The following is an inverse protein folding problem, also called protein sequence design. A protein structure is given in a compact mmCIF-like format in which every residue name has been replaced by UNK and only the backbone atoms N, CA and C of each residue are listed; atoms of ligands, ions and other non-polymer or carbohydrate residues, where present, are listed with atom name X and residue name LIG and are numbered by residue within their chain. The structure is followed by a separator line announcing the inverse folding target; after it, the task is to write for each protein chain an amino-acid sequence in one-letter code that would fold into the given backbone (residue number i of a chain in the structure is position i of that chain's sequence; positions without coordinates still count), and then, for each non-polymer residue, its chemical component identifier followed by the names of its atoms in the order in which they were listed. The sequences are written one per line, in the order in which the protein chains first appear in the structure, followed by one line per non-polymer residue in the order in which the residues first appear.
data_IF_823034908793
#
_entry.id   IF_823034908793
#
_cell.length_a   1.000
_cell.length_b   1.000
_cell.length_c   1.000
_cell.angle_alpha   90.00
_cell.angle_beta   90.00
_cell.angle_gamma   90.00
#
_symmetry.space_group_name_H-M   'P 1'
#
loop_
_entity.id
_entity.type
_entity.pdbx_description
1 polymer ?
#
# COMPACT_ATOMS: atom_id res chain seq x y z
N UNK A 1 5.33 25.48 11.18
CA UNK A 1 5.15 24.94 11.39
C UNK A 1 5.61 24.77 10.49
N UNK A 2 5.83 24.59 10.12
CA UNK A 2 5.43 24.86 9.70
C UNK A 2 6.67 24.48 9.40
N UNK A 3 6.45 25.04 9.00
CA UNK A 3 7.42 24.58 8.64
C UNK A 3 7.56 23.24 8.89
N UNK A 4 8.17 23.03 7.58
CA UNK A 4 8.92 21.65 7.52
C UNK A 4 8.26 20.01 7.46
N UNK A 5 6.77 21.24 7.70
CA UNK A 5 5.45 19.65 7.81
C UNK A 5 5.02 19.95 6.57
N UNK A 6 5.06 18.45 6.36
CA UNK A 6 4.51 17.83 5.23
C UNK A 6 2.74 17.17 5.07
N UNK A 7 2.45 18.23 4.06
CA UNK A 7 0.73 17.99 3.84
C UNK A 7 1.08 16.09 3.81
N UNK A 8 -0.23 15.70 4.29
CA UNK A 8 -0.45 14.08 4.09
C UNK A 8 -1.19 13.70 3.34
N UNK A 9 -1.17 13.17 2.05
CA UNK A 9 -2.04 12.58 1.16
C UNK A 9 -2.72 11.39 1.48
N UNK A 10 -1.76 10.68 1.79
CA UNK A 10 -2.31 9.01 3.04
C UNK A 10 -2.86 9.44 3.64
N UNK A 11 -4.25 9.01 3.68
CA UNK A 11 -5.41 9.22 4.79
C UNK A 11 -6.18 7.97 5.61
N UNK A 12 -6.77 7.36 3.94
CA UNK A 12 -7.80 6.68 3.98
C UNK A 12 -6.97 5.20 3.47
N UNK A 13 -6.47 4.09 3.80
CA UNK A 13 -6.13 2.53 3.71
C UNK A 13 -7.34 1.48 3.67
N UNK A 14 -7.48 1.13 2.37
CA UNK A 14 -7.63 -0.57 1.98
C UNK A 14 -6.21 -1.35 2.42
N UNK A 15 -6.83 -2.51 3.20
CA UNK A 15 -6.10 -3.92 3.83
C UNK A 15 -6.81 -4.55 2.95
N UNK A 16 -5.47 -5.60 2.44
CA UNK A 16 -6.15 -6.71 1.78
C UNK A 16 -5.25 -7.75 1.67
N UNK A 17 -4.85 -8.19 3.13
CA UNK A 17 -4.42 -9.89 3.59
C UNK A 17 -5.51 -10.81 4.17
N UNK A 18 -4.56 -12.14 3.63
CA UNK A 18 -5.76 -13.13 3.46
C UNK A 18 -5.32 -13.70 4.96
N UNK A 19 -4.07 -13.66 5.68
CA UNK A 19 -3.58 -14.12 7.06
C UNK A 19 -4.08 -13.08 8.44
N UNK A 20 -5.17 -13.57 8.87
CA UNK A 20 -5.81 -12.92 10.22
C UNK A 20 -4.76 -12.30 10.77
N UNK A 21 -3.92 -12.69 11.41
CA UNK A 21 -3.43 -11.99 12.71
C UNK A 21 -2.77 -10.90 11.83
N UNK A 22 -2.09 -10.84 10.61
CA UNK A 22 -1.10 -10.02 10.10
C UNK A 22 -2.41 -9.11 9.69
N UNK A 23 -3.40 -9.36 9.29
CA UNK A 23 -4.77 -8.24 8.72
C UNK A 23 -5.01 -7.52 10.18
N UNK A 24 -5.27 -8.10 11.00
CA UNK A 24 -5.67 -7.51 12.73
C UNK A 24 -4.64 -6.46 13.21
N UNK A 25 -3.72 -7.18 13.41
CA UNK A 25 -2.15 -6.09 13.56
C UNK A 25 -1.98 -4.88 12.67
N UNK A 26 -2.25 -5.12 11.61
CA UNK A 26 -1.91 -3.92 10.47
C UNK A 26 -3.03 -2.85 10.49
N UNK A 27 -3.79 -3.25 10.96
CA UNK A 27 -5.83 -2.58 11.33
C UNK A 27 -5.31 -1.53 12.15
N UNK A 28 -4.76 -2.44 13.36
CA UNK A 28 -4.31 -1.34 14.61
C UNK A 28 -3.07 -0.57 14.55
N UNK A 29 -2.28 -1.60 14.09
CA UNK A 29 -1.06 -0.30 13.92
C UNK A 29 -1.42 1.30 13.12
N UNK A 30 -2.47 0.84 11.94
CA UNK A 30 -2.19 2.01 11.25
C UNK A 30 -3.32 2.86 11.94
N UNK A 31 -4.60 2.29 12.06
CA UNK A 31 -5.41 2.63 13.39
C UNK A 31 -5.06 3.58 14.09
N UNK A 32 -4.41 3.22 14.75
CA UNK A 32 -3.58 3.94 15.82
C UNK A 32 -3.19 5.05 15.83
N UNK A 33 -2.20 5.12 14.53
CA UNK A 33 -1.38 6.13 13.92
C UNK A 33 -2.08 7.10 13.13
N UNK A 34 -3.52 7.30 13.09
CA UNK A 34 -3.86 8.24 12.72
C UNK A 34 -5.03 8.03 11.07
N UNK A 35 -4.47 6.74 10.53
CA UNK A 35 -5.30 6.41 9.53
C UNK A 35 -6.45 6.22 9.52
N UNK A 36 -7.22 5.99 8.57
CA UNK A 36 -8.62 5.74 8.40
C UNK A 36 -8.77 4.29 7.72
N UNK A 37 -8.94 3.46 8.41
CA UNK A 37 -9.18 1.79 7.78
C UNK A 37 -10.32 2.12 6.74
N UNK A 38 -10.78 2.37 5.69
CA UNK A 38 -11.67 1.91 5.15
C UNK A 38 -12.26 0.91 5.18
N UNK A 39 -11.68 -0.65 4.92
CA UNK A 39 -11.99 -1.98 5.01
C UNK A 39 -10.68 -2.59 5.60
N UNK A 40 -10.84 -3.85 5.86
CA UNK A 40 -9.70 -5.16 5.85
C UNK A 40 -11.01 -6.18 4.90
N UNK A 41 -9.86 -6.91 4.00
CA UNK A 41 -10.69 -8.25 3.68
C UNK A 41 -9.67 -9.00 2.73
N UNK A 42 -9.82 -9.82 2.58
CA UNK A 42 -9.05 -10.93 2.05
C UNK A 42 -9.14 -11.42 0.30
N UNK A 43 -10.16 -10.56 0.06
CA UNK A 43 -10.40 -11.21 -1.32
C UNK A 43 -10.58 -10.05 -2.45
N UNK A 44 -10.09 -10.70 -3.62
CA UNK A 44 -10.48 -9.72 -4.57
C UNK A 44 -11.50 -8.98 -4.80
N UNK A 45 -12.34 -10.09 -4.85
CA UNK A 45 -13.75 -9.32 -5.36
C UNK A 45 -14.20 -8.07 -4.63
N UNK A 46 -14.11 -8.55 -3.28
CA UNK A 46 -14.54 -7.55 -2.12
C UNK A 46 -13.79 -5.91 -2.17
N UNK A 47 -12.23 -6.36 -2.73
CA UNK A 47 -11.71 -5.18 -2.55
C UNK A 47 -11.73 -4.28 -3.71
N UNK A 48 -12.06 -4.71 -4.82
CA UNK A 48 -12.43 -4.19 -6.19
C UNK A 48 -13.72 -3.78 -6.11
N UNK A 49 -14.81 -4.09 -5.20
CA UNK A 49 -15.99 -3.41 -4.91
C UNK A 49 -15.43 -2.46 -4.59
N UNK A 50 -14.89 -2.54 -3.33
CA UNK A 50 -14.75 -1.30 -2.34
C UNK A 50 -13.82 -0.15 -2.94
N UNK A 51 -13.20 0.04 -3.96
CA UNK A 51 -11.94 1.09 -4.27
C UNK A 51 -13.02 1.67 -5.20
N UNK A 52 -14.21 0.67 -5.69
CA UNK A 52 -15.01 1.14 -6.96
C UNK A 52 -16.10 2.44 -6.25
N UNK A 53 -16.53 2.08 -4.89
CA UNK A 53 -17.57 2.71 -4.44
C UNK A 53 -17.27 3.64 -3.31
N UNK A 54 -15.87 3.62 -2.37
CA UNK A 54 -15.69 4.47 -1.99
C UNK A 54 -13.80 5.15 -1.86
N UNK A 55 -13.95 6.49 -1.19
CA UNK A 55 -12.34 6.87 -1.82
C UNK A 55 -11.86 6.17 -1.14
N UNK A 56 -10.37 5.86 -1.88
CA UNK A 56 -9.32 5.20 -0.78
C UNK A 56 -8.47 5.87 -1.59
N UNK A 57 -7.24 6.46 -0.71
CA UNK A 57 -5.65 6.46 -0.76
C UNK A 57 -4.53 5.86 -1.36
N UNK A 58 -4.82 4.68 -0.47
CA UNK A 58 -3.56 3.48 -0.74
C UNK A 58 -4.07 2.36 -0.67
N UNK A 59 -3.75 1.60 -1.22
CA UNK A 59 -4.43 0.19 -0.92
C UNK A 59 -2.63 -0.62 -0.16
N UNK A 60 -2.73 -1.11 0.96
CA UNK A 60 -1.88 -2.09 1.16
C UNK A 60 -2.47 -3.47 1.17
N UNK A 61 -1.36 -4.09 0.39
CA UNK A 61 -2.09 -5.36 0.02
C UNK A 61 -0.81 -6.72 -0.10
N UNK A 62 -1.37 -8.04 0.30
CA UNK A 62 -0.69 -9.03 -0.01
C UNK A 62 -0.23 -9.10 -1.84
N UNK A 63 0.30 -9.77 -2.26
CA UNK A 63 -0.01 -10.15 -3.47
C UNK A 63 -0.61 -11.40 -3.63
N UNK A 64 -0.53 -12.37 -2.87
CA UNK A 64 -1.06 -13.93 -2.94
C UNK A 64 -2.53 -13.85 -2.22
N UNK A 65 -4.03 -13.78 -3.18
CA UNK A 65 -4.77 -13.71 -2.46
C UNK A 65 -6.28 -14.80 -2.50
N UNK A 66 -6.65 -15.21 -1.69
CA UNK A 66 -7.45 -16.56 -1.48
C UNK A 66 -8.59 -16.89 -2.81
N UNK A 67 -8.63 -16.10 -3.63
CA UNK A 67 -9.55 -15.57 -4.89
C UNK A 67 -8.33 -16.23 -6.18
N UNK A 68 -9.28 -16.27 -7.05
CA UNK A 68 -8.25 -16.72 -8.42
C UNK A 68 -7.93 -15.36 -8.94
N UNK A 69 -7.97 -14.61 -8.61
CA UNK A 69 -7.57 -13.13 -8.91
C UNK A 69 -6.28 -13.15 -7.61
N UNK A 70 -5.15 -12.61 -7.93
CA UNK A 70 -4.42 -11.78 -6.96
C UNK A 70 -4.01 -10.42 -7.08
N UNK A 71 -3.13 -10.33 -6.08
CA UNK A 71 -2.55 -9.09 -5.49
C UNK A 71 -2.28 -7.66 -6.93
N UNK A 72 -1.76 -8.13 -7.52
CA UNK A 72 -0.99 -7.65 -9.26
C UNK A 72 -2.24 -7.26 -9.72
N UNK A 73 -3.51 -8.37 -9.93
CA UNK A 73 -4.67 -7.89 -10.67
C UNK A 73 -5.53 -7.08 -9.90
N UNK A 74 -5.30 -6.69 -8.78
CA UNK A 74 -6.03 -5.74 -8.10
C UNK A 74 -5.34 -4.37 -8.34
N UNK A 75 -3.88 -4.79 -8.14
CA UNK A 75 -3.22 -3.40 -8.23
C UNK A 75 -3.19 -2.42 -9.69
N UNK A 76 -3.44 -3.68 -10.34
CA UNK A 76 -3.27 -2.87 -11.45
C UNK A 76 -4.99 -2.21 -11.75
N UNK A 77 -5.81 -2.86 -11.45
CA UNK A 77 -7.36 -2.19 -11.36
C UNK A 77 -7.48 -0.95 -10.80
N UNK A 78 -6.64 -0.89 -9.51
CA UNK A 78 -6.52 0.44 -8.32
C UNK A 78 -5.87 1.16 -9.23
N UNK A 79 -4.35 0.94 -9.88
CA UNK A 79 -3.89 1.89 -10.69
C UNK A 79 -4.24 2.75 -11.54
N UNK A 80 -5.65 1.83 -12.58
CA UNK A 80 -6.35 2.27 -13.68
C UNK A 80 -7.35 3.74 -12.91
N UNK A 81 -7.46 3.36 -12.17
CA UNK A 81 -8.60 4.46 -10.51
C UNK A 81 -7.53 5.20 -10.53
N UNK A 82 -6.30 5.38 -10.21
CA UNK A 82 -5.59 6.99 -9.77
C UNK A 82 -4.73 6.22 -8.51
N UNK A 83 -5.59 4.74 -7.53
CA UNK A 83 -5.16 4.76 -6.55
C UNK A 83 -3.86 3.68 -6.60
N UNK A 84 -2.95 4.20 -5.52
CA UNK A 84 -1.67 3.05 -5.77
C UNK A 84 -1.91 2.12 -4.89
N UNK A 85 -1.01 1.44 -4.98
CA UNK A 85 -0.74 0.18 -4.39
C UNK A 85 0.74 -0.20 -3.99
N UNK A 86 0.94 -0.79 -2.11
CA UNK A 86 1.86 -0.94 -1.49
C UNK A 86 1.81 -2.41 -1.45
N UNK A 87 2.41 -3.11 -2.04
CA UNK A 87 2.61 -4.67 -1.61
C UNK A 87 3.52 -4.83 -0.15
N UNK A 88 2.78 -6.16 0.14
CA UNK A 88 3.03 -6.69 1.87
C UNK A 88 3.72 -8.02 1.15
N UNK A 89 4.68 -8.37 0.96
CA UNK A 89 5.45 -9.86 0.44
C UNK A 89 6.43 -10.31 0.89
N UNK A 90 6.48 -11.42 1.24
CA UNK A 90 7.41 -12.46 1.59
C UNK A 90 8.46 -12.40 0.37
N UNK A 91 7.95 -12.28 -0.64
CA UNK A 91 8.83 -12.72 -1.98
C UNK A 91 8.71 -11.42 -3.23
N UNK A 92 10.19 -11.14 -3.80
CA UNK A 92 9.81 -10.47 -4.91
C UNK A 92 9.19 -10.93 -6.39
N UNK A 93 8.16 -10.29 -6.74
CA UNK A 93 7.93 -10.75 -7.73
C UNK A 93 7.90 -9.96 -9.09
N UNK A 94 7.94 -10.55 -10.20
CA UNK A 94 8.00 -10.11 -11.75
C UNK A 94 6.87 -9.37 -12.00
N UNK A 95 6.50 -7.73 -12.54
CA UNK A 95 5.46 -7.20 -13.12
C UNK A 95 5.20 -6.37 -11.32
N UNK A 96 5.43 -6.30 -10.54
CA UNK A 96 5.12 -5.67 -9.26
C UNK A 96 5.76 -4.21 -9.43
N UNK A 97 6.25 -3.97 -10.23
CA UNK A 97 6.89 -2.95 -10.25
C UNK A 97 6.20 -1.81 -11.49
N UNK A 98 5.79 -2.42 -12.33
CA UNK A 98 4.40 -2.14 -13.42
C UNK A 98 3.43 -1.37 -12.62
N UNK A 99 2.85 -2.51 -11.52
CA UNK A 99 1.48 -1.74 -10.90
C UNK A 99 1.34 -1.20 -9.30
N UNK A 100 2.38 -1.20 -9.57
CA UNK A 100 2.84 -0.97 -7.71
C UNK A 100 3.51 0.24 -7.13
N UNK A 101 3.51 1.45 -6.17
CA UNK A 101 4.23 2.02 -5.86
C UNK A 101 5.64 1.85 -4.91
N UNK A 102 5.01 0.38 -4.52
CA UNK A 102 6.56 -0.32 -3.88
C UNK A 102 6.06 -1.10 -2.85
N UNK A 103 6.87 -2.01 -2.87
CA UNK A 103 7.15 -3.08 -1.60
C UNK A 103 7.52 -3.32 -0.38
N UNK A 104 6.71 -3.39 0.66
CA UNK A 104 7.21 -3.78 1.81
C UNK A 104 7.60 -5.26 2.18
N UNK A 105 9.25 -5.76 2.49
CA UNK A 105 9.09 -7.01 2.55
C UNK A 105 8.75 -7.89 3.92
N UNK A 106 8.36 -8.57 4.17
CA UNK A 106 7.65 -9.45 5.04
C UNK A 106 8.67 -10.10 5.53
N UNK A 107 8.58 -11.09 6.83
CA UNK A 107 7.98 -9.99 8.31
C UNK A 107 8.27 -8.28 8.53
N UNK A 108 7.56 -7.55 8.77
CA UNK A 108 8.30 -6.33 9.08
C UNK A 108 7.30 -5.67 10.14
N UNK A 109 8.57 -4.96 11.13
CA UNK A 109 7.84 -4.80 12.61
C UNK A 109 6.80 -3.29 12.48
N UNK A 110 6.31 -2.78 13.92
CA UNK A 110 5.85 -1.87 13.45
C UNK A 110 5.75 -0.67 13.15
N UNK A 111 7.12 -0.58 13.49
CA UNK A 111 7.81 0.51 13.19
C UNK A 111 8.16 1.04 11.51
N UNK A 112 8.37 -0.65 11.01
CA UNK A 112 8.68 -0.87 9.69
C UNK A 112 7.45 -0.30 8.92
N UNK A 113 6.30 -0.45 9.16
CA UNK A 113 5.09 -0.54 8.37
C UNK A 113 5.03 1.09 8.70
N UNK A 114 4.72 1.63 9.40
CA UNK A 114 4.58 3.06 9.46
C UNK A 114 5.46 3.83 9.00
N UNK A 115 6.78 3.42 9.15
CA UNK A 115 7.82 4.70 8.19
C UNK A 115 7.45 4.00 6.89
N UNK A 116 7.27 2.87 5.96
CA UNK A 116 6.83 2.79 4.80
C UNK A 116 5.39 3.68 4.56
N UNK A 117 4.46 3.48 5.33
CA UNK A 117 3.24 4.62 4.55
C UNK A 117 3.83 5.69 4.90
N UNK A 118 5.15 6.74 5.42
CA UNK A 118 5.40 7.83 5.62
C UNK A 118 5.79 7.80 3.94
N UNK A 119 7.29 7.16 3.94
CA UNK A 119 7.55 7.14 2.68
C UNK A 119 6.95 7.23 1.56
N UNK A 120 6.01 6.19 1.46
CA UNK A 120 5.18 5.52 0.32
C UNK A 120 4.02 7.60 0.13
N UNK A 121 3.96 8.15 1.15
CA UNK A 121 2.84 9.54 1.15
C UNK A 121 3.78 10.30 0.36
N UNK A 122 5.16 10.30 0.73
CA UNK A 122 5.90 11.39 0.37
C UNK A 122 6.71 11.33 -1.30
N UNK A 123 6.39 9.84 -1.28
CA UNK A 123 7.01 9.47 -2.70
C UNK A 123 6.15 9.68 -3.79
N UNK A 124 4.53 9.69 -2.88
CA UNK A 124 3.77 9.76 -4.15
C UNK A 124 3.53 11.39 -4.54
N UNK A 125 3.91 12.71 -3.46
CA UNK A 125 4.33 13.58 -3.85
C UNK A 125 5.30 14.39 -4.67
N UNK A 126 6.35 13.21 -5.46
CA UNK A 126 7.31 13.39 -5.87
C UNK A 126 8.57 13.54 -5.14
N UNK A 127 8.67 13.89 -4.00
CA UNK A 127 9.89 14.30 -3.33
C UNK A 127 10.37 12.71 -3.82
N UNK A 128 11.95 12.62 -3.43
CA UNK A 128 13.03 12.29 -3.18
C UNK A 128 13.39 11.44 -1.82
N UNK A 129 12.94 9.91 -1.54
CA UNK A 129 13.12 9.97 -0.59
C UNK A 129 14.09 8.34 -0.29
N UNK A 130 14.71 8.21 0.56
CA UNK A 130 15.33 7.37 0.87
C UNK A 130 14.68 6.24 1.47
N UNK A 131 14.87 5.08 0.96
CA UNK A 131 13.94 3.84 1.88
C UNK A 131 14.73 3.16 2.97
N UNK A 132 13.99 2.59 3.95
CA UNK A 132 14.57 2.16 5.03
C UNK A 132 14.56 1.06 4.27
N UNK A 133 15.18 0.09 5.20
CA UNK A 133 15.27 -1.36 5.05
C UNK A 133 14.48 -1.85 4.92
N UNK A 134 14.18 -3.10 4.25
CA UNK A 134 13.17 -3.61 3.49
C UNK A 134 11.57 -3.09 2.87
N UNK A 135 11.90 -1.95 2.68
CA UNK A 135 10.68 -0.88 1.47
C UNK A 135 11.70 -0.93 0.18
N UNK A 136 10.90 -1.27 -0.77
CA UNK A 136 11.10 -0.85 -2.16
C UNK A 136 10.08 0.35 -2.49
N UNK A 137 10.77 1.18 -3.41
CA UNK A 137 9.87 2.08 -4.06
C UNK A 137 10.14 2.47 -5.34
N UNK A 138 8.83 1.98 -6.14
CA UNK A 138 9.27 2.33 -7.55
C UNK A 138 9.02 3.37 -7.95
N UNK A 139 9.45 4.11 -9.14
CA UNK A 139 9.96 4.82 -10.32
C UNK A 139 7.91 4.67 -10.87
N UNK A 140 7.49 6.03 -10.88
CA UNK A 140 6.21 5.93 -11.36
C UNK A 140 6.31 5.69 -12.98
N UNK A 141 5.15 5.44 -13.85
CA UNK A 141 5.38 5.23 -14.76
C UNK A 141 5.91 6.52 -15.64
N UNK A 142 6.81 6.08 -16.74
CA UNK A 142 6.91 7.83 -17.66
C UNK A 142 8.44 8.39 -17.00
N UNK A 143 8.89 8.17 -15.39
CA UNK A 143 9.88 8.88 -14.97
C UNK A 143 10.69 8.17 -15.73
N UNK A 144 11.42 8.58 -16.25
CA UNK A 144 12.78 8.07 -17.11
C UNK A 144 14.32 8.62 -16.50
N UNK A 145 15.20 7.30 -16.47
CA UNK A 145 16.25 8.31 -15.10
C UNK A 145 17.71 8.61 -16.08
#
# INVERSE_FOLDING_TARGET
MLFGKHKQVVKRILIVEDEPLTAFDNENILGDAGYEIVATTDHFDNALEIIKRQPVDLILSDIRLRSQHNGIELARAAKARGIPTLFATGHAYPGAADVAVGCLMKPYTERQLLKAIECVDRHLQGDSVKSPKGLELFAAAGEEN
#
